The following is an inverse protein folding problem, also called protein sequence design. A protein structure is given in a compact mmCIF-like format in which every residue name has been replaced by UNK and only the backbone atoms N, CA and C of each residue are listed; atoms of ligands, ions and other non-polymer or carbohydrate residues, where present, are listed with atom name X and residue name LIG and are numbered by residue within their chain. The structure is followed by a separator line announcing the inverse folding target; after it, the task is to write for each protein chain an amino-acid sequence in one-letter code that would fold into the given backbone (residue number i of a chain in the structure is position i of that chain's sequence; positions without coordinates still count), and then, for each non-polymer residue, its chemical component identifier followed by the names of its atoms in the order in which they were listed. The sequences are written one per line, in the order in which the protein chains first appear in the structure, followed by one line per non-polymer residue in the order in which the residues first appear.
data_IF_814780935416
#
_entry.id   IF_814780935416
#
_cell.length_a   1.000
_cell.length_b   1.000
_cell.length_c   1.000
_cell.angle_alpha   90.00
_cell.angle_beta   90.00
_cell.angle_gamma   90.00
#
_symmetry.space_group_name_H-M   'P 1'
#
loop_
_entity.id
_entity.type
_entity.pdbx_description
1 polymer ?
#
# COMPACT_ATOMS: atom_id res chain seq x y z
N UNK A 1 -19.13 -8.65 -6.74
CA UNK A 1 -19.22 -7.22 -6.33
C UNK A 1 -19.62 -6.47 -6.89
N UNK A 2 -19.88 -5.25 -7.28
CA UNK A 2 -19.38 -4.40 -8.43
C UNK A 2 -19.28 -2.93 -7.11
N UNK A 3 -17.93 -2.04 -8.19
CA UNK A 3 -17.42 -1.17 -7.63
C UNK A 3 -18.17 -0.08 -8.19
N UNK A 4 -18.08 1.25 -7.03
CA UNK A 4 -19.01 2.68 -7.45
C UNK A 4 -17.54 3.53 -7.96
N UNK A 5 -17.57 3.78 -9.44
CA UNK A 5 -16.34 4.46 -9.64
C UNK A 5 -16.62 5.62 -10.20
N UNK A 6 -16.11 6.97 -10.41
CA UNK A 6 -16.09 8.33 -10.97
C UNK A 6 -15.10 8.53 -11.93
N UNK A 7 -14.91 9.28 -12.71
CA UNK A 7 -14.08 9.96 -13.87
C UNK A 7 -13.53 11.13 -13.89
N UNK A 8 -12.99 11.80 -13.40
CA UNK A 8 -11.86 13.33 -13.63
C UNK A 8 -11.19 13.47 -14.06
N UNK A 9 -11.47 14.22 -15.59
CA UNK A 9 -10.34 14.61 -16.68
C UNK A 9 -11.17 16.31 -17.45
N UNK A 10 -10.23 16.95 -17.25
CA UNK A 10 -10.48 18.12 -18.02
C UNK A 10 -10.55 18.23 -19.75
N UNK A 11 -10.32 16.95 -20.01
CA UNK A 11 -10.14 16.61 -21.37
C UNK A 11 -11.41 15.55 -21.75
N UNK A 12 -12.56 16.48 -22.44
CA UNK A 12 -13.61 15.49 -23.04
C UNK A 12 -13.32 14.28 -23.88
N UNK A 13 -12.39 14.30 -24.42
CA UNK A 13 -12.00 12.75 -24.95
C UNK A 13 -11.62 11.26 -24.12
N UNK A 14 -10.61 11.86 -23.33
CA UNK A 14 -10.14 11.16 -22.52
C UNK A 14 -11.39 10.43 -21.15
N UNK A 15 -12.30 11.81 -20.83
CA UNK A 15 -13.68 11.14 -20.00
C UNK A 15 -14.23 10.43 -20.84
N UNK A 16 -14.57 10.23 -22.04
CA UNK A 16 -15.40 9.32 -22.79
C UNK A 16 -14.67 8.04 -23.32
N UNK A 17 -13.61 7.78 -23.35
CA UNK A 17 -12.57 6.92 -23.18
C UNK A 17 -12.98 6.15 -22.08
N UNK A 18 -12.52 6.61 -21.17
CA UNK A 18 -12.89 6.26 -19.57
C UNK A 18 -13.88 5.28 -19.57
N UNK A 19 -15.32 6.39 -20.08
CA UNK A 19 -16.83 5.95 -19.86
C UNK A 19 -16.56 4.48 -20.31
N UNK A 20 -16.25 4.59 -22.02
CA UNK A 20 -16.55 3.28 -22.62
C UNK A 20 -15.59 2.13 -22.37
N UNK A 21 -14.90 2.12 -21.51
CA UNK A 21 -14.20 1.22 -20.52
C UNK A 21 -14.85 1.06 -19.53
N UNK A 22 -14.99 1.96 -19.15
CA UNK A 22 -16.04 1.05 -17.67
C UNK A 22 -17.28 0.44 -17.97
N UNK A 23 -18.00 1.01 -19.04
CA UNK A 23 -19.41 0.38 -19.57
C UNK A 23 -18.95 -0.94 -20.19
N UNK A 24 -17.56 -1.58 -20.54
CA UNK A 24 -17.41 -2.67 -21.24
C UNK A 24 -17.10 -3.75 -19.63
N UNK A 25 -17.01 -3.39 -18.48
CA UNK A 25 -15.86 -3.60 -17.96
C UNK A 25 -17.57 -4.30 -16.74
N UNK A 26 -17.60 -5.63 -16.58
CA UNK A 26 -18.89 -5.50 -15.51
C UNK A 26 -19.45 -5.30 -14.13
N UNK A 27 -17.90 -5.64 -13.22
CA UNK A 27 -17.88 -5.13 -12.14
C UNK A 27 -17.90 -3.83 -11.97
N UNK A 28 -17.65 -2.76 -12.47
CA UNK A 28 -17.59 -0.89 -12.33
C UNK A 28 -19.48 -0.97 -12.63
N UNK A 29 -19.44 0.65 -11.83
CA UNK A 29 -20.71 1.01 -11.72
C UNK A 29 -20.20 2.78 -12.49
N UNK A 30 -20.33 3.40 -13.19
CA UNK A 30 -20.01 5.06 -13.36
C UNK A 30 -21.49 5.59 -12.43
N UNK A 31 -20.67 6.33 -11.36
CA UNK A 31 -21.34 7.08 -10.55
C UNK A 31 -21.84 8.74 -10.95
N UNK A 32 -20.36 9.22 -11.62
CA UNK A 32 -20.18 10.34 -11.58
C UNK A 32 -18.71 10.86 -13.17
N UNK A 33 -19.28 11.33 -13.71
CA UNK A 33 -18.16 12.22 -14.66
C UNK A 33 -18.09 13.67 -14.78
N UNK A 34 -16.73 13.99 -14.13
CA UNK A 34 -16.35 15.38 -14.46
C UNK A 34 -14.91 16.15 -15.42
N UNK A 35 -15.11 16.88 -15.84
CA UNK A 35 -14.53 17.91 -16.35
C UNK A 35 -13.60 18.57 -15.61
N UNK A 36 -13.67 19.21 -14.55
CA UNK A 36 -13.13 19.84 -13.66
C UNK A 36 -12.95 19.14 -12.20
N UNK A 37 -12.21 19.28 -11.53
CA UNK A 37 -11.74 18.99 -10.29
C UNK A 37 -12.54 19.43 -9.20
N UNK A 38 -12.77 21.20 -9.47
CA UNK A 38 -13.50 21.92 -8.68
C UNK A 38 -14.89 21.17 -8.35
N UNK A 39 -15.67 21.23 -9.39
CA UNK A 39 -16.84 20.81 -9.60
C UNK A 39 -16.84 19.46 -8.59
N UNK A 40 -16.31 18.39 -9.20
CA UNK A 40 -16.25 17.31 -8.11
C UNK A 40 -16.42 16.94 -7.21
N UNK A 41 -15.53 17.94 -6.43
CA UNK A 41 -14.68 17.54 -4.91
C UNK A 41 -16.10 17.65 -4.01
N UNK A 42 -17.24 18.78 -3.97
CA UNK A 42 -18.50 18.47 -3.26
C UNK A 42 -19.36 17.39 -3.24
N UNK A 43 -19.53 16.90 -4.37
CA UNK A 43 -20.12 16.37 -5.18
C UNK A 43 -19.81 14.43 -4.55
N UNK A 44 -17.86 14.17 -4.72
CA UNK A 44 -17.42 12.87 -3.84
C UNK A 44 -17.26 12.71 -2.83
N UNK A 45 -17.24 14.60 -1.93
CA UNK A 45 -17.33 14.20 -0.82
C UNK A 45 -18.58 14.05 0.22
N UNK A 46 -19.84 13.81 -0.60
CA UNK A 46 -21.03 14.13 -0.64
C UNK A 46 -21.53 12.29 -0.39
N UNK A 47 -20.84 12.19 -1.68
CA UNK A 47 -21.28 10.63 -2.15
C UNK A 47 -19.32 9.61 -2.35
N UNK A 48 -19.40 9.56 -1.46
CA UNK A 48 -18.33 8.41 -1.65
C UNK A 48 -18.17 7.68 -3.12
N UNK A 49 -16.92 7.57 -4.36
CA UNK A 49 -16.65 6.00 -4.61
C UNK A 49 -15.91 5.04 -4.27
N UNK A 50 -16.07 4.12 -4.74
CA UNK A 50 -15.17 3.02 -4.16
C UNK A 50 -13.30 3.12 -5.46
N UNK A 51 -13.87 3.80 -6.23
CA UNK A 51 -12.81 3.92 -7.21
C UNK A 51 -12.72 5.67 -7.98
N UNK A 52 -11.83 6.02 -8.16
CA UNK A 52 -11.76 7.35 -9.03
C UNK A 52 -10.55 7.45 -10.14
N UNK A 53 -10.93 7.44 -11.05
CA UNK A 53 -9.77 7.83 -12.46
C UNK A 53 -9.28 9.13 -12.40
N UNK A 54 -8.34 9.63 -11.83
CA UNK A 54 -8.34 11.01 -11.82
C UNK A 54 -6.86 11.60 -12.46
N UNK A 55 -7.45 12.86 -13.51
CA UNK A 55 -5.93 13.33 -14.36
C UNK A 55 -5.13 13.59 -13.11
N UNK A 56 -3.86 13.85 -13.77
CA UNK A 56 -3.28 14.65 -13.00
C UNK A 56 -2.80 16.21 -13.24
N UNK A 57 -3.13 16.09 -14.21
CA UNK A 57 -3.32 17.43 -14.98
C UNK A 57 -4.24 18.66 -15.32
N UNK A 58 -4.72 19.04 -14.27
CA UNK A 58 -6.16 19.85 -14.52
C UNK A 58 -5.72 21.45 -14.05
N UNK A 59 -6.56 22.36 -14.84
CA UNK A 59 -6.34 23.51 -14.67
C UNK A 59 -7.00 23.85 -13.34
N UNK A 60 -6.42 24.77 -12.45
CA UNK A 60 -7.18 25.49 -11.20
C UNK A 60 -6.59 24.53 -9.79
N UNK A 61 -6.92 23.08 -10.00
CA UNK A 61 -6.59 22.19 -9.29
C UNK A 61 -5.63 20.91 -9.78
N UNK A 62 -5.00 20.53 -9.36
CA UNK A 62 -4.35 19.03 -9.82
C UNK A 62 -4.58 17.64 -9.24
N UNK A 63 -5.17 17.20 -9.73
CA UNK A 63 -5.12 15.36 -9.33
C UNK A 63 -4.30 15.08 -8.22
N UNK A 64 -3.45 15.85 -8.33
CA UNK A 64 -2.56 15.01 -6.96
C UNK A 64 -2.95 16.48 -5.50
N UNK A 65 -3.18 17.25 -5.94
CA UNK A 65 -3.77 18.01 -4.99
C UNK A 65 -5.11 18.02 -4.09
N UNK A 66 -6.15 17.21 -5.34
CA UNK A 66 -7.77 17.23 -5.50
C UNK A 66 -7.70 15.81 -4.23
N UNK A 67 -6.43 15.02 -4.50
CA UNK A 67 -6.63 13.48 -3.59
C UNK A 67 -6.14 13.86 -2.26
N UNK A 68 -5.86 14.80 -1.94
CA UNK A 68 -5.31 15.16 -0.66
C UNK A 68 -6.75 15.67 0.12
N UNK A 69 -7.08 16.15 -0.68
CA UNK A 69 -8.72 16.72 -0.02
C UNK A 69 -9.99 16.19 -0.31
N UNK A 70 -9.89 14.87 -0.55
CA UNK A 70 -10.74 13.83 -0.91
C UNK A 70 -10.61 13.44 0.82
N UNK A 71 -12.17 12.98 1.12
CA UNK A 71 -12.45 12.38 2.43
C UNK A 71 -13.04 11.13 2.33
N UNK A 72 -12.33 9.70 3.07
CA UNK A 72 -13.17 8.77 2.72
C UNK A 72 -11.59 7.90 2.43
N UNK A 73 -12.63 6.58 1.76
CA UNK A 73 -11.62 4.86 1.32
C UNK A 73 -11.89 4.77 -0.27
N UNK A 74 -11.87 6.35 -0.74
CA UNK A 74 -11.71 6.24 -2.14
C UNK A 74 -10.02 5.67 -2.75
N UNK A 75 -10.49 4.81 -3.43
CA UNK A 75 -9.04 4.24 -4.18
C UNK A 75 -8.90 4.96 -5.83
N UNK A 76 -7.79 5.79 -6.19
CA UNK A 76 -7.33 6.49 -6.70
C UNK A 76 -6.17 5.88 -8.14
N UNK A 77 -6.87 5.77 -9.10
CA UNK A 77 -6.18 5.43 -10.28
C UNK A 77 -5.54 6.85 -11.10
N UNK A 78 -4.91 7.06 -10.77
CA UNK A 78 -4.14 8.16 -11.93
C UNK A 78 -4.08 8.23 -13.27
N UNK A 79 -4.38 9.23 -13.99
CA UNK A 79 -3.87 9.27 -15.51
C UNK A 79 -3.19 10.52 -15.97
N UNK A 80 -2.37 10.49 -16.69
CA UNK A 80 -1.18 11.06 -17.15
C UNK A 80 -0.56 10.71 -18.49
N UNK A 81 -0.28 12.23 -19.01
CA UNK A 81 0.70 11.76 -20.76
C UNK A 81 2.42 11.91 -20.02
N UNK A 82 2.61 12.35 -18.82
CA UNK A 82 3.94 12.01 -17.99
C UNK A 82 4.42 11.10 -17.25
N UNK A 83 5.36 10.74 -18.08
CA UNK A 83 5.69 9.39 -17.06
C UNK A 83 6.40 10.07 -15.32
N UNK A 84 6.79 11.00 -15.44
CA UNK A 84 7.70 11.26 -14.48
C UNK A 84 6.77 11.51 -13.49
N UNK A 85 5.54 11.83 -13.28
CA UNK A 85 4.45 11.70 -12.08
C UNK A 85 4.22 10.78 -11.29
N UNK A 86 4.73 9.60 -12.32
CA UNK A 86 4.31 7.95 -11.88
C UNK A 86 5.39 7.93 -10.89
N UNK A 87 6.54 8.91 -10.40
CA UNK A 87 7.77 8.67 -9.55
C UNK A 87 7.30 9.31 -8.35
N UNK A 88 6.05 10.67 -8.75
CA UNK A 88 5.84 11.42 -7.87
C UNK A 88 4.71 10.97 -6.11
N UNK A 89 4.11 9.80 -7.37
CA UNK A 89 2.91 8.97 -6.93
C UNK A 89 3.53 8.17 -5.54
N UNK A 90 4.57 8.40 -4.60
CA UNK A 90 4.38 7.61 -3.70
C UNK A 90 3.80 8.31 -2.47
N UNK A 91 3.93 9.47 -2.71
CA UNK A 91 3.32 10.60 -1.36
C UNK A 91 1.51 10.76 -1.38
N UNK A 92 0.79 10.07 -2.54
CA UNK A 92 -0.75 9.56 -2.57
C UNK A 92 -0.93 8.63 -2.29
N UNK A 93 -1.65 8.18 -1.68
CA UNK A 93 -2.40 6.57 -2.01
C UNK A 93 -2.94 6.03 -3.19
N UNK A 94 -2.08 5.89 -4.39
CA UNK A 94 -2.32 5.98 -5.52
C UNK A 94 -2.62 4.53 -5.08
N UNK A 95 -3.65 4.00 -5.66
CA UNK A 95 -3.92 2.59 -6.14
C UNK A 95 -2.77 1.84 -7.22
N UNK A 96 -3.04 2.89 -8.56
CA UNK A 96 -1.98 2.70 -9.71
C UNK A 96 -2.33 4.36 -10.73
N UNK A 97 -1.30 3.81 -11.93
CA UNK A 97 -1.19 5.06 -12.92
C UNK A 97 -1.37 4.33 -14.15
N UNK A 98 -2.17 5.00 -14.61
CA UNK A 98 -1.84 4.74 -16.55
C UNK A 98 -1.52 5.75 -17.06
N UNK A 99 -0.79 5.62 -18.13
CA UNK A 99 0.09 6.50 -18.90
C UNK A 99 -1.10 6.56 -20.54
N UNK A 100 -1.29 7.85 -20.58
CA UNK A 100 -1.94 8.45 -21.97
C UNK A 100 -0.92 7.89 -23.15
N UNK A 101 -1.36 7.57 -24.11
CA UNK A 101 -2.77 6.92 -24.79
C UNK A 101 -3.00 5.35 -23.53
N UNK A 102 -4.54 5.55 -23.22
CA UNK A 102 -4.75 4.27 -22.22
C UNK A 102 -5.23 3.43 -22.69
N UNK A 103 -4.54 2.39 -22.57
CA UNK A 103 -5.00 0.84 -23.55
C UNK A 103 -6.29 0.17 -22.47
N UNK A 104 -7.57 -0.66 -23.20
CA UNK A 104 -7.95 -1.29 -22.34
C UNK A 104 -7.87 -2.17 -21.69
N UNK A 105 -6.73 -2.88 -21.86
CA UNK A 105 -6.03 -4.03 -20.95
C UNK A 105 -5.43 -2.99 -19.67
N UNK A 106 -4.64 -1.86 -19.75
CA UNK A 106 -3.87 -1.46 -19.24
C UNK A 106 -5.15 -0.47 -17.75
N UNK A 107 -6.35 -0.17 -18.35
CA UNK A 107 -7.38 -0.02 -17.63
C UNK A 107 -7.64 -1.17 -16.93
N UNK A 108 -8.22 -2.24 -17.73
CA UNK A 108 -8.52 -3.69 -17.23
C UNK A 108 -7.76 -4.22 -16.19
N UNK A 109 -6.86 -3.97 -15.71
CA UNK A 109 -5.71 -4.24 -15.03
C UNK A 109 -5.60 -3.75 -13.61
N UNK A 110 -5.68 -2.38 -13.69
CA UNK A 110 -6.10 -1.26 -12.79
C UNK A 110 -7.19 -1.32 -12.27
N UNK A 111 -8.20 -2.04 -12.88
CA UNK A 111 -9.49 -1.96 -12.50
C UNK A 111 -9.99 -3.03 -11.13
N UNK A 112 -9.06 -4.36 -11.90
CA UNK A 112 -9.13 -5.23 -11.31
C UNK A 112 -8.42 -5.47 -9.80
N UNK A 113 -7.29 -4.73 -9.73
CA UNK A 113 -6.49 -4.02 -7.96
C UNK A 113 -7.54 -4.19 -7.30
N UNK A 114 -8.30 -2.55 -7.93
CA UNK A 114 -9.09 -2.25 -7.29
C UNK A 114 -10.14 -2.80 -6.38
N UNK A 115 -10.95 -4.05 -7.67
CA UNK A 115 -11.68 -4.98 -7.09
C UNK A 115 -11.28 -5.98 -5.75
N UNK A 116 -9.82 -6.33 -6.04
CA UNK A 116 -9.34 -7.28 -5.21
C UNK A 116 -8.88 -6.42 -4.15
N UNK A 117 -9.00 -5.09 -4.22
CA UNK A 117 -8.39 -4.28 -2.68
C UNK A 117 -9.53 -4.17 -1.79
N UNK A 118 -11.02 -3.69 -2.50
CA UNK A 118 -12.57 -3.30 -2.13
C UNK A 118 -12.70 -4.99 -1.17
N UNK A 119 -12.50 -6.19 -1.93
CA UNK A 119 -13.09 -7.02 -1.62
C UNK A 119 -12.41 -7.70 -0.25
N UNK A 120 -10.83 -7.18 -0.37
CA UNK A 120 -9.88 -7.22 1.21
C UNK A 120 -10.43 -6.80 2.31
N UNK A 121 -11.00 -5.48 1.55
CA UNK A 121 -11.41 -4.42 2.96
C UNK A 121 -12.75 -4.91 3.30
N UNK A 122 -13.44 -5.09 2.66
CA UNK A 122 -14.76 -5.70 2.79
C UNK A 122 -14.84 -6.87 4.27
N UNK A 123 -14.18 -7.76 3.22
CA UNK A 123 -14.06 -8.89 4.60
C UNK A 123 -13.37 -8.95 5.42
N UNK A 124 -12.61 -7.73 5.84
CA UNK A 124 -12.54 -6.93 7.55
C UNK A 124 -13.26 -6.35 8.30
N UNK A 125 -14.42 -5.93 7.51
CA UNK A 125 -15.61 -5.41 7.94
C UNK A 125 -16.88 -5.92 8.33
N UNK A 126 -17.22 -7.38 7.56
CA UNK A 126 -18.49 -8.08 7.70
C UNK A 126 -17.80 -9.00 8.59
N UNK A 127 -17.95 -9.02 10.01
CA UNK A 127 -17.55 -9.70 11.31
C UNK A 127 -18.17 -11.14 11.33
N UNK A 128 -17.45 -12.42 10.29
CA UNK A 128 -17.81 -13.37 10.53
C UNK A 128 -16.61 -14.07 10.98
N UNK A 129 -16.85 -14.11 12.36
CA UNK A 129 -15.48 -14.98 13.35
C UNK A 129 -15.86 -16.23 12.69
N UNK A 130 -15.44 -16.75 11.47
CA UNK A 130 -14.99 -18.00 11.57
C UNK A 130 -14.02 -18.28 10.27
N UNK A 131 -13.54 -17.53 9.77
CA UNK A 131 -12.21 -17.70 9.12
C UNK A 131 -11.03 -17.00 9.19
N UNK A 132 -10.32 -17.89 9.44
CA UNK A 132 -8.94 -17.05 9.97
C UNK A 132 -8.75 -15.96 9.29
N UNK A 133 -8.07 -15.02 9.30
CA UNK A 133 -7.49 -13.52 9.08
C UNK A 133 -6.56 -13.80 8.30
N UNK A 134 -6.54 -14.49 7.02
CA UNK A 134 -5.42 -14.24 5.86
C UNK A 134 -5.00 -13.02 5.68
N UNK A 135 -3.95 -13.22 6.65
CA UNK A 135 -2.90 -11.68 6.55
C UNK A 135 -2.28 -11.68 4.91
N UNK A 136 -2.08 -10.82 4.10
CA UNK A 136 -1.53 -10.99 2.83
C UNK A 136 -0.37 -11.81 2.92
N UNK A 137 -0.19 -13.10 2.70
CA UNK A 137 1.27 -14.01 2.23
C UNK A 137 2.38 -13.06 1.95
N UNK A 138 2.09 -12.54 0.77
CA UNK A 138 3.45 -11.70 -0.13
C UNK A 138 2.77 -10.48 -0.08
N UNK A 139 4.03 -9.94 -0.15
CA UNK A 139 4.00 -8.10 -0.85
C UNK A 139 4.48 -7.72 -1.99
N UNK A 140 4.35 -6.71 -2.61
CA UNK A 140 5.28 -6.85 -4.15
C UNK A 140 5.93 -5.18 -3.70
N UNK A 141 7.25 -5.36 -4.42
CA UNK A 141 8.28 -4.64 -3.90
C UNK A 141 8.91 -3.92 -5.06
N UNK A 142 9.02 -2.71 -5.02
CA UNK A 142 9.97 -2.49 -6.58
C UNK A 142 11.51 -1.97 -6.11
N UNK A 143 12.25 -3.09 -7.14
CA UNK A 143 13.51 -2.75 -6.85
C UNK A 143 13.85 -1.84 -8.21
N UNK A 144 15.06 -1.27 -8.62
CA UNK A 144 15.50 -0.45 -9.73
C UNK A 144 15.01 -0.90 -10.79
N UNK A 145 14.80 -2.23 -11.49
CA UNK A 145 14.23 -2.70 -12.83
C UNK A 145 13.25 -3.67 -12.88
N UNK A 146 12.62 -3.91 -11.33
CA UNK A 146 11.35 -5.04 -11.68
C UNK A 146 10.75 -4.91 -10.28
N UNK A 147 9.57 -5.24 -10.01
CA UNK A 147 8.83 -5.52 -9.23
C UNK A 147 8.99 -6.90 -8.45
N UNK A 148 9.28 -7.24 -7.34
CA UNK A 148 9.79 -8.78 -7.34
C UNK A 148 8.24 -9.24 -5.54
N UNK A 149 7.60 -10.25 -5.57
CA UNK A 149 6.57 -10.85 -4.95
C UNK A 149 8.02 -11.11 -3.97
N UNK A 150 7.57 -10.70 -2.65
CA UNK A 150 8.25 -11.65 -1.16
C UNK A 150 7.56 -12.04 -0.33
N UNK A 151 7.52 -13.32 -0.19
CA UNK A 151 6.64 -13.84 0.65
C UNK A 151 6.79 -13.53 2.32
N UNK A 152 5.87 -12.86 2.80
CA UNK A 152 6.33 -11.97 4.63
C UNK A 152 6.30 -13.40 5.18
N UNK A 153 6.24 -14.99 4.85
CA UNK A 153 6.44 -15.52 6.18
C UNK A 153 8.19 -15.57 5.78
N UNK A 154 8.77 -15.42 5.11
CA UNK A 154 9.90 -15.71 4.76
C UNK A 154 10.99 -14.52 5.15
N UNK A 155 10.61 -13.32 5.38
CA UNK A 155 11.42 -11.67 6.08
C UNK A 155 11.79 -12.21 7.11
N UNK A 156 13.01 -12.18 7.44
CA UNK A 156 13.76 -11.97 8.83
C UNK A 156 13.51 -10.78 9.27
N UNK A 157 14.05 -9.85 8.92
CA UNK A 157 14.36 -8.21 9.42
C UNK A 157 14.77 -7.45 8.28
N UNK A 158 14.37 -6.11 8.15
CA UNK A 158 14.32 -5.05 7.52
C UNK A 158 15.34 -3.61 7.86
N UNK A 159 16.38 -3.57 7.16
CA UNK A 159 17.45 -2.70 7.48
C UNK A 159 17.38 -1.41 6.59
N UNK A 160 17.12 -0.15 7.54
CA UNK A 160 16.93 0.94 6.83
C UNK A 160 18.44 1.35 6.23
N UNK A 161 18.88 2.08 5.15
CA UNK A 161 20.39 2.07 4.35
C UNK A 161 19.75 3.45 3.69
N UNK A 162 20.04 4.98 4.51
CA UNK A 162 19.83 6.31 3.68
C UNK A 162 18.61 6.41 3.12
N UNK A 163 17.92 6.85 1.76
CA UNK A 163 17.06 6.07 1.00
C UNK A 163 16.32 5.08 0.30
N UNK A 164 16.76 4.28 0.62
CA UNK A 164 16.66 2.36 0.67
C UNK A 164 16.37 1.18 2.05
N UNK A 165 15.32 0.33 2.32
CA UNK A 165 15.65 -0.48 2.72
C UNK A 165 15.84 -1.75 1.87
N UNK A 166 16.61 -2.63 2.86
CA UNK A 166 17.15 -3.93 2.22
C UNK A 166 16.85 -4.80 3.30
N UNK A 167 15.81 -5.81 3.07
CA UNK A 167 14.84 -6.62 3.17
C UNK A 167 15.96 -7.88 3.06
N UNK A 168 15.86 -8.58 4.27
CA UNK A 168 16.91 -9.61 4.31
C UNK A 168 15.48 -10.61 4.54
N UNK A 169 15.51 -12.10 3.46
CA UNK A 169 14.62 -13.10 3.26
C UNK A 169 15.30 -14.57 3.63
N UNK A 170 14.28 -14.82 4.24
CA UNK A 170 15.48 -16.71 4.61
C UNK A 170 15.65 -17.20 3.30
N UNK A 171 16.93 -17.97 3.64
CA UNK A 171 17.53 -18.89 2.19
C UNK A 171 17.91 -18.10 1.07
N UNK A 172 17.79 -16.48 1.21
CA UNK A 172 18.78 -15.76 0.21
C UNK A 172 20.41 -15.28 1.08
N UNK A 173 21.34 -15.17 0.16
CA UNK A 173 22.62 -14.59 0.32
C UNK A 173 22.55 -13.25 0.52
N UNK A 174 21.59 -12.23 -0.22
CA UNK A 174 21.70 -10.93 -0.59
C UNK A 174 20.16 -10.64 -0.16
N UNK A 175 20.08 -9.47 0.36
CA UNK A 175 18.60 -8.38 0.78
C UNK A 175 18.40 -8.23 -0.68
N UNK A 176 16.85 -7.83 -0.62
CA UNK A 176 16.34 -7.06 -1.69
C UNK A 176 16.51 -5.93 -1.15
N UNK A 177 16.83 -5.16 -2.84
CA UNK A 177 17.17 -3.45 -2.20
C UNK A 177 15.85 -2.60 -2.67
N UNK A 178 15.36 -1.66 -2.08
CA UNK A 178 13.89 -1.02 -2.17
C UNK A 178 14.32 0.41 -1.88
N UNK A 179 13.99 1.17 -2.78
CA UNK A 179 13.83 2.42 -2.77
C UNK A 179 12.67 3.07 -2.06
N UNK A 180 12.67 3.17 -0.70
CA UNK A 180 11.59 3.85 0.16
C UNK A 180 11.89 3.59 1.47
N UNK A 181 11.15 4.70 1.87
CA UNK A 181 11.59 5.29 3.49
C UNK A 181 11.55 3.94 4.82
N UNK A 182 11.79 3.23 5.68
CA UNK A 182 11.63 3.21 6.66
C UNK A 182 10.02 2.92 7.35
N UNK A 183 9.34 4.45 7.37
CA UNK A 183 8.02 4.62 7.55
C UNK A 183 6.81 4.24 6.37
N UNK A 184 7.13 4.23 5.32
CA UNK A 184 6.66 3.40 3.96
C UNK A 184 6.38 1.74 3.98
N UNK A 185 7.76 1.45 4.32
CA UNK A 185 7.25 0.13 4.80
C UNK A 185 7.06 -0.53 5.94
N UNK A 186 7.21 0.17 7.19
CA UNK A 186 6.66 0.02 8.29
C UNK A 186 4.75 0.12 8.02
N UNK A 187 4.40 0.68 7.08
CA UNK A 187 2.70 0.95 6.94
C UNK A 187 2.25 -0.09 5.84
N UNK A 188 3.54 -0.38 4.73
CA UNK A 188 3.37 -1.60 4.15
C UNK A 188 2.80 -3.05 4.65
N UNK A 189 3.30 -3.24 5.80
CA UNK A 189 3.62 -4.44 6.87
C UNK A 189 2.58 -4.71 7.21
N UNK A 190 1.91 -5.81 7.67
CA UNK A 190 0.81 -6.38 9.12
C UNK A 190 1.78 -5.77 9.88
N UNK A 191 0.86 -5.09 11.08
CA UNK A 191 1.51 -5.02 12.55
C UNK A 191 1.32 -6.02 13.26
N UNK A 192 0.69 -7.52 13.08
CA UNK A 192 0.39 -8.16 13.51
C UNK A 192 1.81 -9.13 13.44
N UNK A 193 2.66 -9.43 12.79
CA UNK A 193 3.86 -10.16 11.93
C UNK A 193 4.87 -9.11 12.50
N UNK A 194 4.47 -7.89 12.05
CA UNK A 194 6.37 -7.00 11.87
C UNK A 194 6.30 -6.07 13.05
N UNK A 195 7.40 -5.57 13.95
CA UNK A 195 7.25 -5.06 14.59
C UNK A 195 8.94 -3.95 14.67
N UNK A 196 8.64 -2.59 15.02
CA UNK A 196 9.80 -1.65 14.40
C UNK A 196 10.89 -1.66 15.76
N UNK A 197 11.87 -2.05 16.02
CA UNK A 197 12.58 -2.26 16.96
C UNK A 197 13.40 -0.90 17.45
N UNK A 198 13.76 -0.64 16.29
CA UNK A 198 14.87 0.52 16.51
C UNK A 198 14.56 1.47 14.74
N UNK A 199 14.87 2.46 15.10
CA UNK A 199 14.95 3.71 13.78
C UNK A 199 14.92 3.54 12.40
N UNK A 200 16.24 2.59 12.56
CA UNK A 200 16.45 1.31 10.97
C UNK A 200 15.77 0.35 11.00
N UNK A 201 15.25 -0.21 12.23
CA UNK A 201 15.37 -2.16 11.70
C UNK A 201 14.07 -1.94 12.27
N UNK A 202 13.19 -3.05 11.28
CA UNK A 202 12.02 -3.85 11.42
C UNK A 202 11.96 -5.39 11.61
N UNK A 203 11.76 -6.08 12.53
CA UNK A 203 11.75 -7.47 12.56
C UNK A 203 10.60 -8.04 12.94
N UNK A 204 10.63 -9.25 12.18
CA UNK A 204 9.81 -10.46 12.12
C UNK A 204 9.77 -11.47 13.55
N UNK A 205 9.01 -10.86 14.26
CA UNK A 205 9.36 -11.65 16.01
C UNK A 205 9.64 -13.50 15.67
N UNK A 206 8.32 -14.19 14.86
CA UNK A 206 8.14 -14.80 15.06
C UNK A 206 9.77 -15.94 14.01
N UNK A 207 10.56 -14.85 13.65
CA UNK A 207 11.86 -15.43 12.98
C UNK A 207 13.43 -15.07 14.04
N UNK A 208 12.81 -14.48 15.38
CA UNK A 208 13.32 -14.33 16.39
C UNK A 208 13.94 -15.60 17.20
N UNK A 209 14.95 -16.26 16.95
CA UNK A 209 15.72 -17.17 17.74
C UNK A 209 16.05 -16.62 19.37
N UNK A 210 16.40 -15.51 19.35
CA UNK A 210 17.86 -15.49 20.28
C UNK A 210 17.52 -13.79 21.04
N UNK A 211 17.35 -13.43 21.92
CA UNK A 211 17.05 -12.18 22.15
C UNK A 211 18.47 -11.98 23.47
N UNK A 212 19.67 -11.37 23.68
CA UNK A 212 20.44 -11.52 24.27
C UNK A 212 20.86 -9.85 24.70
N UNK A 213 21.14 -9.50 25.80
CA UNK A 213 21.31 -8.26 26.44
C UNK A 213 20.65 -7.19 25.61
N UNK A 214 19.82 -7.18 25.28
CA UNK A 214 18.66 -5.79 24.69
C UNK A 214 19.16 -5.41 23.07
N UNK A 215 19.30 -7.00 22.69
CA UNK A 215 20.05 -7.11 21.00
C UNK A 215 19.08 -8.77 20.54
N UNK A 216 18.63 -8.43 19.56
CA UNK A 216 17.89 -9.67 18.41
C UNK A 216 19.37 -10.19 17.77
N UNK A 217 19.36 -11.19 17.54
CA UNK A 217 20.43 -11.80 17.03
C UNK A 217 20.06 -13.00 16.11
N UNK A 218 20.44 -12.38 14.50
CA UNK A 218 20.04 -13.28 13.39
C UNK A 218 21.34 -13.66 12.71
N UNK A 219 21.78 -15.22 12.84
CA UNK A 219 23.10 -15.45 12.35
C UNK A 219 24.04 -14.90 13.41
N UNK A 220 24.76 -14.19 12.55
CA UNK A 220 25.77 -13.54 12.80
C UNK A 220 25.61 -11.49 13.04
N UNK A 221 24.43 -11.11 12.76
CA UNK A 221 23.89 -10.37 12.72
C UNK A 221 23.33 -9.90 13.83
N UNK A 222 23.29 -8.39 14.79
CA UNK A 222 22.98 -8.07 16.19
C UNK A 222 21.93 -7.10 16.20
N UNK A 223 20.82 -7.32 16.14
CA UNK A 223 19.54 -6.02 15.76
C UNK A 223 19.55 -5.57 17.66
N UNK A 224 19.81 -3.89 17.41
CA UNK A 224 19.62 -3.27 18.80
C UNK A 224 18.12 -2.83 18.85
N UNK A 225 17.59 -2.79 20.19
CA UNK A 225 16.70 -2.85 20.77
C UNK A 225 16.27 -1.35 21.06
N UNK A 226 16.09 0.09 20.58
CA UNK A 226 16.16 1.20 20.75
C UNK A 226 14.82 1.35 22.01
N UNK A 227 15.50 2.40 23.33
CA UNK A 227 14.61 2.61 24.26
C UNK A 227 13.06 3.18 23.85
N UNK A 228 13.50 3.96 22.54
CA UNK A 228 11.80 4.39 21.96
C UNK A 228 10.60 2.96 21.34
N UNK A 229 11.08 2.13 21.14
CA UNK A 229 10.45 1.01 20.86
C UNK A 229 10.44 -0.56 21.43
N UNK A 230 11.62 -0.26 22.85
CA UNK A 230 11.18 -1.52 23.59
C UNK A 230 10.04 -1.67 24.11
N UNK A 231 8.73 -0.57 24.60
CA UNK A 231 7.58 -0.94 25.19
C UNK A 231 6.60 -1.29 24.34
N UNK A 232 6.89 -1.13 22.94
CA UNK A 232 5.93 -1.71 22.05
C UNK A 232 6.42 -3.12 21.89
N UNK A 233 7.58 -3.70 21.65
CA UNK A 233 8.59 -5.00 21.60
C UNK A 233 8.06 -5.44 22.60
N UNK A 234 8.17 -5.21 23.87
CA UNK A 234 8.35 -6.31 24.93
C UNK A 234 6.24 -6.55 25.38
N UNK A 235 5.44 -5.51 24.88
CA UNK A 235 3.81 -5.71 24.80
C UNK A 235 3.76 -6.80 23.69
N UNK A 236 4.39 -7.11 22.76
CA UNK A 236 4.23 -8.16 21.51
C UNK A 236 5.08 -9.51 21.99
N UNK A 237 5.89 -9.54 22.66
CA UNK A 237 6.27 -10.57 23.37
C UNK A 237 5.52 -11.07 24.65
N UNK A 238 5.58 -10.12 25.54
CA UNK A 238 4.23 -10.54 26.93
C UNK A 238 3.13 -10.92 26.22
N UNK A 239 2.65 -10.74 24.93
CA UNK A 239 1.54 -11.59 24.12
C UNK A 239 1.96 -13.63 23.92
N UNK A 240 2.94 -13.84 23.65
CA UNK A 240 3.27 -15.04 23.52
C UNK A 240 4.79 -16.07 24.07
N UNK A 241 5.12 -15.24 25.44
CA UNK A 241 6.29 -15.59 25.98
C UNK A 241 5.39 -16.07 27.53
N UNK A 242 5.90 -17.01 27.82
CA UNK A 242 5.77 -17.61 29.59
C UNK A 242 7.31 -16.96 30.11
N UNK A 243 7.16 -15.64 30.47
CA UNK A 243 8.20 -14.77 31.63
C UNK A 243 7.87 -15.77 32.84
N UNK A 244 8.70 -16.79 33.73
CA UNK A 244 9.13 -17.20 34.67
C UNK A 244 8.92 -15.89 35.31
N UNK A 245 8.10 -15.44 36.50
CA UNK A 245 8.62 -14.08 36.92
C UNK A 245 9.46 -14.77 38.43
N UNK A 246 10.42 -13.75 38.19
CA UNK A 246 11.66 -13.74 39.22
C UNK A 246 10.79 -13.30 40.45
N UNK A 247 10.87 -13.73 41.51
CA UNK A 247 11.15 -13.65 42.47
C UNK A 247 12.45 -13.02 43.11
#
# INVERSE_FOLDING_TARGET
MNLSCAIIDDEPLAVSLLESYVMKTPFLTLKGKYNSAILALPELNANPVDLLFLDIQMPELSGMEFSRMLSGDTRIVFTTAFEQYALDSYKVNALDYLLKPISYPDFLQSAQKALQWVEMFQNRQSGNTESAKSEPESIFIKTERRLIQIDLGKILYIEGLKDYVKIYIEGQIHPVLSLMTMKAMEDLLPPSRFVRVHRSFIVQPEKIKVIERNRIVFGKEYIPISDNYKDKFNEFLSRRSIFADKE
#
